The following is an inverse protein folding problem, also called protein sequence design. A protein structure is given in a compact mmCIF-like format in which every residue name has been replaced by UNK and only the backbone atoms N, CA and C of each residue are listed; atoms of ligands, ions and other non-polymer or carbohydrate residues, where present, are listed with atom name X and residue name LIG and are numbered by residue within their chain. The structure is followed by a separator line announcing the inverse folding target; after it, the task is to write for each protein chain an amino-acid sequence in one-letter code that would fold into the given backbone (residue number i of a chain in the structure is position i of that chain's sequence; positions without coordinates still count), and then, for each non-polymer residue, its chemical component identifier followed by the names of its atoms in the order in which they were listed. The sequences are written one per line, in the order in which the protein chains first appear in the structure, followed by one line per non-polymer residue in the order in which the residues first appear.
data_IF_289416415129
#
_entry.id   IF_289416415129
#
_cell.length_a   1.000
_cell.length_b   1.000
_cell.length_c   1.000
_cell.angle_alpha   90.00
_cell.angle_beta   90.00
_cell.angle_gamma   90.00
#
_symmetry.space_group_name_H-M   'P 1'
#
loop_
_entity.id
_entity.type
_entity.pdbx_description
1 polymer ?
#
# COMPACT_ATOMS: atom_id res chain seq x y z
N UNK A 1 10.99 -5.22 3.51
CA UNK A 1 12.08 -6.42 3.25
C UNK A 1 11.84 -7.56 2.65
N UNK A 2 12.41 -7.72 1.79
CA UNK A 2 12.66 -9.48 1.41
C UNK A 2 13.77 -10.28 1.37
N UNK A 3 13.60 -11.54 1.77
CA UNK A 3 14.90 -12.64 2.54
C UNK A 3 15.61 -12.73 1.10
N UNK A 4 17.00 -12.63 1.61
CA UNK A 4 17.87 -12.94 0.37
C UNK A 4 18.71 -14.36 1.11
N UNK A 5 18.92 -15.06 0.21
CA UNK A 5 20.11 -15.94 0.31
C UNK A 5 21.43 -15.61 1.19
N UNK A 6 21.78 -16.69 2.51
CA UNK A 6 22.64 -16.83 3.16
C UNK A 6 23.14 -15.34 3.36
N UNK A 7 22.37 -14.22 4.19
CA UNK A 7 22.06 -12.78 4.26
C UNK A 7 23.24 -12.37 3.52
N UNK A 8 23.35 -12.10 2.01
CA UNK A 8 24.25 -12.06 0.83
C UNK A 8 23.95 -10.55 0.37
N UNK A 9 22.92 -9.74 0.97
CA UNK A 9 22.14 -8.19 0.58
C UNK A 9 23.12 -7.40 1.60
N UNK A 10 22.86 -6.42 0.82
CA UNK A 10 24.00 -4.92 2.03
C UNK A 10 22.66 -4.37 2.99
N UNK A 11 21.04 -4.71 2.77
CA UNK A 11 20.34 -4.12 3.60
C UNK A 11 20.23 -4.71 5.02
N UNK A 12 19.32 -4.45 5.92
CA UNK A 12 19.28 -4.94 7.29
C UNK A 12 19.17 -5.87 7.53
N UNK A 13 20.00 -6.80 8.23
CA UNK A 13 20.24 -8.12 8.77
C UNK A 13 20.52 -9.18 7.69
N UNK A 14 21.26 -8.32 6.56
CA UNK A 14 21.36 -9.45 5.32
C UNK A 14 20.12 -9.34 4.10
N UNK A 15 19.01 -8.35 4.33
CA UNK A 15 18.14 -8.80 3.47
C UNK A 15 18.11 -7.45 2.35
N UNK A 16 16.93 -7.98 1.35
CA UNK A 16 16.91 -6.53 0.24
C UNK A 16 16.09 -5.90 1.27
N UNK A 17 15.96 -4.15 0.74
CA UNK A 17 15.25 -3.38 0.74
C UNK A 17 13.87 -3.67 -0.25
N UNK A 18 12.69 -3.69 0.51
CA UNK A 18 11.75 -4.22 -0.65
C UNK A 18 10.56 -2.89 -0.12
N UNK A 19 9.48 -2.50 -0.64
CA UNK A 19 8.26 -2.03 -0.45
C UNK A 19 7.02 -2.99 -0.77
N UNK A 20 6.04 -2.74 -0.36
CA UNK A 20 4.41 -3.07 -0.24
C UNK A 20 3.48 -2.54 0.10
N UNK A 21 2.54 -2.88 -0.39
CA UNK A 21 0.96 -2.76 0.01
C UNK A 21 0.22 -4.04 0.42
N UNK A 22 -0.28 -4.20 1.61
CA UNK A 22 -0.74 -5.30 2.84
C UNK A 22 -0.11 -6.24 2.51
N UNK A 23 1.31 -5.99 3.09
CA UNK A 23 2.45 -6.97 3.00
C UNK A 23 2.76 -7.95 1.97
N UNK A 24 2.19 -7.22 1.04
CA UNK A 24 2.66 -7.50 -0.82
C UNK A 24 3.54 -7.02 -1.59
N UNK A 25 4.49 -6.78 -1.84
CA UNK A 25 5.72 -6.47 -2.53
C UNK A 25 5.86 -6.81 -4.19
N UNK A 26 5.04 -6.07 -4.79
CA UNK A 26 4.59 -5.75 -6.30
C UNK A 26 5.41 -6.41 -7.32
N UNK A 27 5.78 -7.60 -8.48
CA UNK A 27 6.57 -7.99 -8.54
C UNK A 27 6.28 -8.02 -10.06
N UNK A 28 6.77 -6.81 -11.19
CA UNK A 28 7.02 -7.20 -12.55
C UNK A 28 6.44 -8.18 -13.51
N UNK A 29 5.29 -9.08 -13.86
CA UNK A 29 5.34 -10.25 -14.80
C UNK A 29 5.99 -9.89 -15.73
N UNK A 30 6.33 -11.34 -16.32
CA UNK A 30 6.87 -11.37 -17.72
C UNK A 30 6.04 -11.28 -18.72
N UNK A 31 4.84 -11.11 -18.70
CA UNK A 31 4.00 -10.34 -19.64
C UNK A 31 2.98 -9.49 -18.53
N UNK A 32 2.61 -8.51 -19.65
CA UNK A 32 2.15 -7.24 -19.02
C UNK A 32 0.59 -7.46 -18.75
N UNK A 33 0.47 -7.09 -16.94
CA UNK A 33 -1.08 -7.77 -16.84
C UNK A 33 -2.15 -7.36 -17.73
N UNK A 34 -2.30 -6.22 -18.65
CA UNK A 34 -3.22 -5.97 -19.50
C UNK A 34 -3.55 -6.82 -20.61
N UNK A 35 -1.97 -7.22 -20.91
CA UNK A 35 -1.97 -8.63 -22.28
C UNK A 35 -2.67 -9.68 -21.68
N UNK A 36 -1.92 -10.44 -20.42
CA UNK A 36 -2.43 -11.15 -19.98
C UNK A 36 -4.21 -11.44 -19.15
N UNK A 37 -4.74 -10.51 -19.10
CA UNK A 37 -6.15 -10.70 -18.98
C UNK A 37 -6.58 -10.12 -20.04
N UNK A 38 -6.50 -9.48 -21.02
CA UNK A 38 -7.11 -9.60 -22.16
C UNK A 38 -7.34 -10.89 -23.43
N UNK A 39 -5.76 -11.37 -23.31
CA UNK A 39 -5.69 -13.05 -23.97
C UNK A 39 -5.99 -14.22 -22.98
N UNK A 40 -6.66 -13.82 -21.87
CA UNK A 40 -6.83 -14.65 -21.40
C UNK A 40 -5.71 -16.14 -21.05
N UNK A 41 -4.20 -15.46 -20.57
CA UNK A 41 -3.21 -16.32 -20.29
C UNK A 41 -2.74 -16.37 -18.56
N UNK A 42 -3.20 -17.81 -18.47
CA UNK A 42 -3.20 -17.63 -17.29
C UNK A 42 -1.51 -17.76 -16.44
N UNK A 43 -1.19 -17.45 -15.16
CA UNK A 43 0.16 -17.80 -14.33
C UNK A 43 1.26 -16.41 -14.31
N UNK A 44 0.35 -15.23 -14.98
CA UNK A 44 1.16 -13.43 -15.13
C UNK A 44 0.89 -13.14 -14.09
N UNK A 45 -0.60 -13.16 -13.24
CA UNK A 45 -0.56 -12.39 -12.11
C UNK A 45 -2.05 -13.21 -11.01
N UNK A 46 -2.21 -13.24 -10.20
CA UNK A 46 -3.46 -13.03 -9.00
C UNK A 46 -4.53 -12.43 -8.81
N UNK A 47 -5.59 -12.54 -8.88
CA UNK A 47 -6.82 -11.67 -9.17
C UNK A 47 -7.26 -11.79 -7.28
N UNK A 48 -6.16 -11.59 -6.77
CA UNK A 48 -6.43 -12.03 -5.36
C UNK A 48 -5.79 -10.92 -4.03
N UNK A 49 -5.36 -9.72 -4.90
CA UNK A 49 -5.50 -8.85 -3.79
C UNK A 49 -5.89 -8.41 -2.77
N UNK A 50 -5.98 -8.60 -1.40
CA UNK A 50 -6.33 -7.97 -0.25
C UNK A 50 -7.36 -7.16 0.16
N UNK A 51 -8.21 -7.06 0.57
CA UNK A 51 -8.80 -5.75 1.08
C UNK A 51 -8.10 -5.05 2.08
N UNK A 52 -7.97 -6.00 2.93
CA UNK A 52 -7.24 -5.54 4.09
C UNK A 52 -6.00 -6.09 4.64
N UNK A 53 -4.85 -5.62 5.17
CA UNK A 53 -4.01 -6.01 5.53
C UNK A 53 -3.94 -7.28 6.16
N UNK A 54 -3.02 -8.84 6.18
CA UNK A 54 -3.35 -9.80 6.29
C UNK A 54 -2.82 -10.15 7.94
N UNK A 55 -2.41 -8.95 8.69
CA UNK A 55 -2.16 -8.96 10.21
C UNK A 55 -2.34 -7.29 10.90
N UNK A 56 -3.24 -7.65 11.10
CA UNK A 56 -3.73 -6.29 12.07
C UNK A 56 -2.70 -5.77 13.34
N UNK A 57 -1.84 -5.00 13.14
CA UNK A 57 -0.91 -4.74 14.70
C UNK A 57 -1.39 -2.94 14.17
N UNK A 58 -0.56 -2.24 15.67
CA UNK A 58 -0.10 -0.84 15.72
C UNK A 58 0.50 -0.40 14.76
N UNK A 59 -0.12 -0.16 13.78
CA UNK A 59 1.09 0.28 12.42
C UNK A 59 1.83 1.40 12.65
N UNK A 60 1.32 2.30 13.50
CA UNK A 60 1.78 3.52 14.27
C UNK A 60 2.99 3.46 15.26
N UNK A 61 3.22 2.72 15.90
CA UNK A 61 3.98 2.13 16.94
C UNK A 61 5.45 2.40 16.89
N UNK A 62 6.49 2.98 17.79
CA UNK A 62 7.72 2.36 17.75
C UNK A 62 8.14 1.03 18.22
N UNK A 63 9.67 0.91 17.32
CA UNK A 63 10.28 -0.48 17.75
C UNK A 63 9.31 -1.19 16.73
N UNK A 64 9.30 -0.90 15.24
CA UNK A 64 8.54 -1.89 14.76
C UNK A 64 9.98 -2.70 13.71
N UNK A 65 10.76 -2.98 14.19
CA UNK A 65 12.15 -3.50 13.68
C UNK A 65 12.31 -5.30 13.41
N UNK A 66 10.81 -5.84 14.08
CA UNK A 66 11.29 -7.39 14.09
C UNK A 66 10.61 -8.19 12.40
N UNK A 67 11.24 -9.08 12.15
CA UNK A 67 11.47 -9.83 11.02
C UNK A 67 9.61 -10.07 10.71
N UNK A 68 8.99 -10.09 11.76
CA UNK A 68 7.35 -10.43 11.83
C UNK A 68 6.59 -9.07 11.13
N UNK A 69 6.93 -8.07 11.03
CA UNK A 69 6.43 -6.77 10.22
C UNK A 69 7.41 -6.45 8.98
N UNK A 70 8.80 -6.87 9.21
CA UNK A 70 9.68 -6.04 8.32
C UNK A 70 9.62 -7.00 6.66
N UNK A 71 9.06 -8.58 7.10
CA UNK A 71 9.49 -9.09 5.73
C UNK A 71 8.17 -9.42 5.25
N UNK A 72 8.49 -8.64 4.15
CA UNK A 72 7.69 -9.22 3.12
C UNK A 72 7.09 -10.18 2.07
N UNK A 73 5.84 -10.74 1.18
CA UNK A 73 5.77 -11.92 0.20
C UNK A 73 5.91 -10.97 -1.03
N UNK A 74 6.33 -11.56 -2.20
CA UNK A 74 6.81 -11.00 -3.47
C UNK A 74 5.46 -11.45 -3.87
N UNK A 75 4.95 -11.27 -4.96
CA UNK A 75 3.97 -11.39 -5.91
C UNK A 75 3.35 -10.59 -6.93
N UNK A 76 2.40 -11.27 -7.88
CA UNK A 76 1.56 -9.81 -8.32
C UNK A 76 0.45 -10.40 -8.59
N UNK A 77 0.00 -9.26 -7.44
CA UNK A 77 -1.58 -9.73 -7.04
C UNK A 77 -1.97 -8.17 -7.66
N UNK A 78 -3.39 -8.27 -8.36
CA UNK A 78 -4.90 -7.16 -8.85
C UNK A 78 -5.68 -7.60 -7.75
N UNK A 79 -6.55 -6.17 -8.03
CA UNK A 79 -7.55 -5.89 -7.09
C UNK A 79 -8.74 -5.95 -8.53
N UNK A 80 -9.96 -7.01 -8.76
CA UNK A 80 -10.66 -7.24 -9.74
C UNK A 80 -11.91 -6.02 -8.95
N UNK A 81 -12.18 -4.76 -10.18
CA UNK A 81 -13.40 -4.34 -9.47
C UNK A 81 -14.47 -4.83 -10.60
N UNK A 82 -15.79 -4.80 -9.99
CA UNK A 82 -16.87 -4.62 -11.00
C UNK A 82 -16.61 -3.59 -12.09
N UNK A 83 -17.83 -3.18 -13.06
CA UNK A 83 -17.61 -2.01 -13.72
C UNK A 83 -18.44 -1.21 -12.89
N UNK A 84 -18.48 0.15 -12.51
CA UNK A 84 -19.36 1.08 -11.91
C UNK A 84 -19.48 0.31 -10.41
N UNK A 85 -18.25 -0.12 -10.19
CA UNK A 85 -18.12 -0.34 -8.42
C UNK A 85 -17.92 1.62 -7.90
N UNK A 86 -18.50 1.48 -6.84
CA UNK A 86 -18.12 2.67 -5.80
C UNK A 86 -16.95 2.10 -4.55
N UNK A 87 -15.96 2.64 -4.79
CA UNK A 87 -14.64 2.31 -3.96
C UNK A 87 -14.28 3.23 -3.08
N UNK A 88 -14.28 3.12 -1.66
CA UNK A 88 -13.61 3.97 -0.26
C UNK A 88 -11.99 2.96 -0.23
N UNK A 89 -10.94 3.72 -0.59
CA UNK A 89 -9.64 2.98 -0.25
C UNK A 89 -9.12 4.03 0.96
N UNK A 90 -8.67 3.74 2.37
CA UNK A 90 -7.59 3.90 3.11
C UNK A 90 -5.76 3.50 3.01
N UNK A 91 -5.60 4.33 2.59
CA UNK A 91 -3.80 4.59 2.79
C UNK A 91 -3.40 4.47 4.01
N UNK A 92 -3.24 3.62 4.65
CA UNK A 92 -2.17 3.40 5.79
C UNK A 92 -0.80 3.18 5.71
N UNK A 93 -0.11 4.54 6.22
CA UNK A 93 0.91 4.66 6.33
C UNK A 93 1.24 3.38 8.12
N UNK A 94 2.57 2.92 7.75
CA UNK A 94 3.32 2.15 9.00
C UNK A 94 4.17 3.04 9.36
N UNK A 95 4.87 2.92 10.60
CA UNK A 95 6.33 3.17 11.12
C UNK A 95 7.01 1.66 11.44
N UNK A 96 7.34 1.02 10.27
CA UNK A 96 8.12 -0.62 10.13
C UNK A 96 9.48 0.23 10.12
N UNK A 97 10.60 -0.55 10.46
CA UNK A 97 11.91 -0.07 10.65
C UNK A 97 12.34 0.96 11.18
N UNK A 98 11.09 1.62 11.84
CA UNK A 98 11.54 2.94 12.48
C UNK A 98 11.82 4.11 11.77
N UNK A 99 10.79 4.11 10.23
CA UNK A 99 10.85 4.82 9.42
C UNK A 99 9.79 4.98 8.51
N UNK A 100 8.44 5.91 9.31
CA UNK A 100 7.50 6.75 9.03
C UNK A 100 7.82 7.45 8.52
N UNK A 101 6.87 7.70 6.94
CA UNK A 101 7.29 8.70 6.37
C UNK A 101 5.62 8.95 5.17
N UNK A 102 6.02 9.76 4.61
CA UNK A 102 5.07 10.37 3.79
C UNK A 102 5.46 9.79 1.98
N UNK A 103 4.37 9.04 1.67
CA UNK A 103 4.71 8.13 0.46
C UNK A 103 3.02 8.99 -0.54
N UNK A 104 3.83 9.76 -1.50
CA UNK A 104 3.01 9.81 -2.40
C UNK A 104 2.18 9.08 -3.46
N UNK A 105 0.64 9.12 -3.33
CA UNK A 105 0.29 7.49 -4.05
C UNK A 105 -0.52 7.95 -5.50
N UNK A 106 -0.81 7.31 -6.36
CA UNK A 106 -1.03 7.68 -7.51
C UNK A 106 -1.66 6.72 -8.41
N UNK A 107 -2.70 7.36 -8.56
CA UNK A 107 -3.83 5.97 -9.78
C UNK A 107 -3.74 6.06 -10.46
N UNK A 108 -3.90 5.73 -11.39
CA UNK A 108 -3.86 5.53 -12.74
C UNK A 108 -5.53 5.11 -13.40
N UNK A 109 -5.85 6.24 -14.34
CA UNK A 109 -6.81 6.22 -14.93
C UNK A 109 -8.20 6.59 -14.11
N UNK A 110 -8.38 7.01 -13.40
CA UNK A 110 -9.32 7.53 -12.31
C UNK A 110 -8.70 8.99 -11.35
N UNK A 111 -10.11 9.92 -11.48
CA UNK A 111 -9.93 11.06 -10.60
C UNK A 111 -10.74 10.61 -9.24
N UNK A 112 -10.08 10.84 -8.31
CA UNK A 112 -10.44 10.27 -6.37
C UNK A 112 -10.81 12.04 -5.98
N UNK A 113 -11.71 11.20 -4.53
CA UNK A 113 -11.94 12.40 -3.76
C UNK A 113 -11.07 12.45 -2.97
N UNK A 114 -10.20 13.61 -2.04
CA UNK A 114 -9.96 13.25 -0.59
C UNK A 114 -10.78 13.20 0.58
N UNK A 115 -11.31 12.77 0.75
CA UNK A 115 -12.47 12.57 1.68
C UNK A 115 -12.17 12.91 3.41
N UNK A 116 -11.07 11.97 3.91
CA UNK A 116 -10.49 12.55 5.06
C UNK A 116 -9.04 11.87 5.12
N UNK A 117 -8.22 12.54 5.68
CA UNK A 117 -6.67 12.48 6.05
C UNK A 117 -6.22 12.91 7.64
N UNK A 118 -5.56 12.01 8.07
CA UNK A 118 -5.17 11.63 9.87
C UNK A 118 -3.73 11.36 9.97
N UNK A 119 -3.37 11.13 11.47
CA UNK A 119 -2.41 10.48 12.23
C UNK A 119 -2.69 9.81 12.30
N UNK A 120 -1.64 9.09 13.19
CA UNK A 120 -1.92 7.68 13.39
C UNK A 120 -2.56 6.09 12.83
N UNK A 121 -3.05 5.12 13.54
CA UNK A 121 -4.23 4.50 13.00
C UNK A 121 -5.84 4.88 12.62
N UNK A 122 -6.10 5.01 11.45
CA UNK A 122 -7.08 4.33 11.26
C UNK A 122 -8.38 4.22 11.73
N UNK A 123 -9.13 4.73 12.50
CA UNK A 123 -10.70 4.13 13.01
C UNK A 123 -11.89 4.07 11.93
N UNK A 124 -11.88 3.12 12.08
CA UNK A 124 -12.94 3.04 11.29
C UNK A 124 -14.86 3.20 11.51
N UNK A 125 -14.52 3.35 13.00
CA UNK A 125 -15.90 4.37 13.79
C UNK A 125 -15.71 5.22 14.03
N UNK A 126 -14.30 6.26 14.55
CA UNK A 126 -14.42 7.91 14.75
C UNK A 126 -13.95 8.69 13.37
N UNK A 127 -13.43 8.04 12.82
CA UNK A 127 -12.64 8.68 11.40
C UNK A 127 -13.42 9.12 10.15
N UNK A 128 -14.99 8.35 9.79
CA UNK A 128 -15.64 8.64 8.93
C UNK A 128 -16.62 9.55 9.42
N UNK A 129 -16.37 9.98 10.95
CA UNK A 129 -18.01 10.60 11.44
C UNK A 129 -17.01 11.99 10.86
N UNK A 130 -15.49 12.20 10.66
CA UNK A 130 -14.94 13.33 10.25
C UNK A 130 -15.00 14.14 8.62
N UNK A 131 -15.47 12.55 7.74
CA UNK A 131 -15.05 13.23 6.47
C UNK A 131 -15.44 13.55 6.00
N UNK A 132 -14.51 14.97 5.00
CA UNK A 132 -15.68 15.70 4.08
C UNK A 132 -16.26 15.27 2.63
N UNK A 133 -18.11 15.38 2.99
CA UNK A 133 -18.37 14.70 2.10
C UNK A 133 -19.15 15.47 1.14
N UNK A 134 -19.14 16.89 1.67
CA UNK A 134 -19.48 18.21 0.98
C UNK A 134 -18.74 18.82 -0.31
N UNK A 135 -17.54 18.72 0.17
CA UNK A 135 -16.85 19.86 -0.88
C UNK A 135 -15.05 19.08 -0.73
N UNK A 136 -15.29 17.66 -0.96
CA UNK A 136 -13.78 17.37 -0.74
C UNK A 136 -12.66 17.49 -2.38
N UNK A 137 -11.62 17.39 -1.46
CA UNK A 137 -10.44 17.71 -2.36
C UNK A 137 -10.32 16.76 -3.86
N UNK A 138 -10.38 17.13 -4.73
CA UNK A 138 -10.74 16.49 -6.27
C UNK A 138 -8.96 16.12 -6.98
N UNK A 139 -8.60 14.89 -6.96
CA UNK A 139 -7.32 14.89 -7.72
C UNK A 139 -7.61 14.05 -8.89
N UNK A 140 -6.99 14.82 -9.64
CA UNK A 140 -6.81 14.24 -11.38
C UNK A 140 -6.12 13.17 -11.82
N UNK A 141 -5.91 12.31 -12.44
CA UNK A 141 -4.65 11.77 -12.95
C UNK A 141 -3.34 11.64 -13.35
N UNK A 142 -3.21 12.68 -13.04
CA UNK A 142 -1.85 13.36 -13.05
C UNK A 142 -1.65 14.06 -11.40
N UNK A 143 -2.32 13.97 -10.77
CA UNK A 143 -1.73 13.80 -9.16
C UNK A 143 -1.83 13.29 -8.33
N UNK A 144 -0.79 13.36 -7.40
CA UNK A 144 -0.75 12.09 -6.47
C UNK A 144 -1.22 12.98 -5.28
N UNK A 145 -1.84 11.42 -4.40
CA UNK A 145 -2.31 12.16 -2.93
C UNK A 145 -0.65 12.09 -2.06
N UNK A 146 -0.99 12.99 -1.26
CA UNK A 146 0.09 13.03 -0.04
C UNK A 146 -0.11 12.51 0.71
N UNK A 147 0.54 11.24 1.22
CA UNK A 147 -0.12 10.89 2.92
C UNK A 147 0.20 11.57 3.92
N UNK A 148 -0.21 11.34 5.23
CA UNK A 148 0.67 12.19 6.08
C UNK A 148 1.79 11.33 7.16
N UNK A 149 2.65 11.90 6.87
CA UNK A 149 3.81 11.08 7.55
C UNK A 149 4.28 11.93 8.73
N UNK A 150 4.81 10.99 9.74
CA UNK A 150 5.21 11.83 11.36
C UNK A 150 5.98 13.29 10.88
N UNK A 151 6.17 14.56 11.90
CA UNK A 151 6.57 15.12 11.45
C UNK A 151 7.88 14.76 11.11
N UNK A 152 8.88 15.44 9.94
CA UNK A 152 10.17 14.76 9.79
C UNK A 152 10.79 16.17 10.66
N UNK A 153 11.42 14.76 11.47
CA UNK A 153 12.78 15.46 12.45
C UNK A 153 13.89 15.98 11.99
N UNK A 154 14.02 17.02 11.26
CA UNK A 154 15.47 17.38 10.71
C UNK A 154 16.76 17.60 12.05
#
# INVERSE_FOLDING_TARGET
MLHCPNNSCAGPEGNRIASGLNNISFANPAVDVLQAYYRNISGYYEASFPDEPPNLFNFTAEDLTTDNYTITSRATRVKMLDYNATVEITFQGTNIMDSGENHPVHLHGFRFYVIGSGLGNFNNVTDPLTYNLVDPLKLIPSQSLRTVGPPSDS
#
